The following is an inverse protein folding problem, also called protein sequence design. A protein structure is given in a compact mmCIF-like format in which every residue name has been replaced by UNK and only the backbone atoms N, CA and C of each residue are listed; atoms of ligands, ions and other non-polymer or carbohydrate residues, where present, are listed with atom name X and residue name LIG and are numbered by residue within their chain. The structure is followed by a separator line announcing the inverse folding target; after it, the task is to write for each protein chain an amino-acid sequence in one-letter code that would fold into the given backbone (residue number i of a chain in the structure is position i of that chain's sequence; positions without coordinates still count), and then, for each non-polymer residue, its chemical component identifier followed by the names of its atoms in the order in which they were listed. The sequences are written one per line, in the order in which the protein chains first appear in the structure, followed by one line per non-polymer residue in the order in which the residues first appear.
data_IF_866931973422
#
_entry.id   IF_866931973422
#
_cell.length_a   1.000
_cell.length_b   1.000
_cell.length_c   1.000
_cell.angle_alpha   90.00
_cell.angle_beta   90.00
_cell.angle_gamma   90.00
#
_symmetry.space_group_name_H-M   'P 1'
#
loop_
_entity.id
_entity.type
_entity.pdbx_description
1 polymer ?
#
# COMPACT_ATOMS: atom_id res chain seq x y z
N UNK A 1 -1.13 -15.57 22.74
CA UNK A 1 -0.78 -14.03 23.02
C UNK A 1 -1.28 -13.43 22.28
N UNK A 2 -1.57 -12.20 22.73
CA UNK A 2 -2.35 -10.81 21.48
C UNK A 2 -1.08 -10.10 21.31
N UNK A 3 -1.11 -9.52 19.62
CA UNK A 3 -0.53 -8.82 18.90
C UNK A 3 -1.30 -7.37 18.76
N UNK A 4 -1.14 -6.48 19.31
CA UNK A 4 -1.20 -4.93 18.57
C UNK A 4 -0.87 -3.69 18.04
N UNK A 5 -1.30 -3.01 17.62
CA UNK A 5 -0.70 -1.78 16.63
C UNK A 5 -1.14 -0.88 17.48
N UNK A 6 0.68 -0.19 17.73
CA UNK A 6 0.55 0.85 18.73
C UNK A 6 0.66 2.16 18.13
N UNK A 7 1.61 2.31 16.61
CA UNK A 7 1.09 3.38 16.00
C UNK A 7 1.47 3.29 14.34
N UNK A 8 1.15 4.32 13.48
CA UNK A 8 1.82 3.89 12.00
C UNK A 8 1.78 5.45 11.62
N UNK A 9 3.09 5.61 10.71
CA UNK A 9 3.23 6.71 9.83
C UNK A 9 3.69 6.51 8.59
N UNK A 10 3.33 7.27 7.65
CA UNK A 10 3.77 7.08 6.22
C UNK A 10 4.63 8.17 6.05
N UNK A 11 5.13 7.91 4.49
CA UNK A 11 5.40 9.92 3.69
C UNK A 11 4.23 9.81 2.91
N UNK A 12 4.50 11.39 2.78
CA UNK A 12 3.28 11.33 1.03
C UNK A 12 3.58 10.47 0.03
N UNK A 13 2.72 9.84 -0.46
CA UNK A 13 2.74 9.39 -2.01
C UNK A 13 3.19 10.36 -2.71
N UNK A 14 4.38 10.14 -3.18
CA UNK A 14 4.96 10.86 -4.36
C UNK A 14 4.80 10.41 -5.71
N UNK A 15 4.42 11.61 -6.97
CA UNK A 15 4.40 10.88 -8.20
C UNK A 15 5.63 10.65 -9.16
N UNK A 16 5.64 9.00 -9.47
CA UNK A 16 6.75 8.41 -9.67
C UNK A 16 7.73 9.39 -11.05
N UNK A 17 8.67 9.20 -11.44
CA UNK A 17 9.53 10.38 -12.38
C UNK A 17 9.35 11.85 -12.42
N UNK A 18 8.26 11.83 -11.40
CA UNK A 18 8.03 14.04 -11.98
C UNK A 18 7.76 14.17 -10.67
N UNK A 19 7.25 13.30 -9.22
CA UNK A 19 7.38 14.44 -7.94
C UNK A 19 8.42 14.47 -7.16
N UNK A 20 8.33 15.09 -6.12
CA UNK A 20 9.26 15.18 -4.89
C UNK A 20 10.33 14.38 -4.88
N UNK A 21 9.83 13.24 -4.82
CA UNK A 21 10.83 11.88 -4.40
C UNK A 21 11.71 11.20 -5.40
N UNK A 22 10.71 11.37 -6.71
CA UNK A 22 11.63 11.05 -8.21
C UNK A 22 13.43 10.83 -7.92
N UNK A 23 13.99 11.31 -7.18
CA UNK A 23 15.38 10.98 -7.08
C UNK A 23 15.72 10.82 -5.85
N UNK A 24 14.89 10.42 -4.80
CA UNK A 24 14.79 10.04 -2.99
C UNK A 24 14.72 8.33 -2.80
N UNK A 25 15.72 7.76 -2.71
CA UNK A 25 15.94 6.29 -2.56
C UNK A 25 14.62 6.10 -1.39
N UNK A 26 14.08 4.76 -1.86
CA UNK A 26 12.82 4.22 -0.67
C UNK A 26 13.62 3.56 0.19
N UNK A 27 14.66 3.44 0.50
CA UNK A 27 15.32 3.02 1.88
C UNK A 27 15.78 4.10 2.93
N UNK A 28 16.25 5.29 2.12
CA UNK A 28 15.83 6.88 2.95
C UNK A 28 14.75 6.95 3.45
N UNK A 29 13.12 7.31 2.78
CA UNK A 29 12.32 7.06 2.99
C UNK A 29 11.98 6.30 4.02
N UNK A 30 12.40 5.56 3.94
CA UNK A 30 11.89 4.21 5.50
C UNK A 30 12.77 4.67 6.68
N UNK A 31 13.88 4.63 6.62
CA UNK A 31 14.49 5.30 7.48
C UNK A 31 13.85 6.64 8.43
N UNK A 32 13.51 7.20 7.63
CA UNK A 32 12.95 8.56 8.81
C UNK A 32 11.80 8.65 8.94
N UNK A 33 10.91 7.17 8.33
CA UNK A 33 9.09 7.26 8.49
C UNK A 33 9.52 5.86 10.00
N UNK A 34 10.72 5.24 10.26
CA UNK A 34 10.69 4.15 11.22
C UNK A 34 11.40 5.07 12.21
N UNK A 35 12.62 6.03 12.09
CA UNK A 35 13.27 7.07 12.86
C UNK A 35 11.59 7.91 13.75
N UNK A 36 11.28 8.78 12.88
CA UNK A 36 9.91 8.91 13.51
C UNK A 36 9.06 8.43 14.17
N UNK A 37 8.54 7.23 13.80
CA UNK A 37 7.74 6.01 14.56
C UNK A 37 8.13 6.15 15.96
N UNK A 38 8.85 5.42 16.33
CA UNK A 38 10.26 5.38 17.32
C UNK A 38 10.13 6.65 18.21
N UNK A 39 10.52 7.87 17.71
CA UNK A 39 10.30 9.05 18.48
C UNK A 39 9.17 9.39 19.02
N UNK A 40 8.16 8.59 18.42
CA UNK A 40 6.62 9.30 18.72
C UNK A 40 6.23 7.70 19.94
N UNK A 41 6.87 7.48 20.36
CA UNK A 41 6.94 5.89 21.08
C UNK A 41 8.50 6.25 21.85
N UNK A 42 7.99 7.22 22.96
CA UNK A 42 9.51 7.34 23.41
C UNK A 42 9.50 6.13 25.20
N UNK A 43 9.18 5.75 25.28
CA UNK A 43 8.71 4.66 26.02
C UNK A 43 9.33 3.13 25.76
N UNK A 44 9.57 3.28 24.29
CA UNK A 44 10.63 2.47 23.62
C UNK A 44 11.70 2.43 23.24
N UNK A 45 12.36 1.44 23.82
CA UNK A 45 13.94 1.46 23.28
C UNK A 45 14.26 0.44 22.15
N UNK A 46 14.38 1.63 21.15
CA UNK A 46 14.80 0.96 19.83
C UNK A 46 15.58 -0.36 19.53
N UNK A 47 16.44 -0.45 20.43
CA UNK A 47 17.08 -1.42 20.07
C UNK A 47 16.65 -3.33 20.55
N UNK A 48 15.18 -2.76 21.55
CA UNK A 48 14.59 -4.44 21.71
C UNK A 48 13.72 -4.84 21.08
N UNK A 49 13.71 -3.77 19.55
CA UNK A 49 13.06 -4.32 18.32
C UNK A 49 13.63 -5.47 17.61
N UNK A 50 12.70 -6.59 17.71
CA UNK A 50 13.48 -7.91 17.51
C UNK A 50 13.55 -8.12 15.92
N UNK A 51 12.32 -7.46 14.95
CA UNK A 51 12.88 -7.59 13.45
C UNK A 51 11.98 -6.57 12.80
N UNK A 52 12.82 -5.91 11.52
CA UNK A 52 12.21 -4.63 11.13
C UNK A 52 11.71 -5.77 9.20
N UNK A 53 10.27 -5.82 9.50
CA UNK A 53 9.95 -6.63 8.26
C UNK A 53 9.49 -5.51 6.68
N UNK A 54 9.96 -5.35 5.63
CA UNK A 54 10.01 -4.70 4.91
C UNK A 54 9.20 -5.27 3.29
N UNK A 55 8.18 -4.77 3.39
CA UNK A 55 7.59 -5.23 1.77
C UNK A 55 8.26 -4.30 0.92
N UNK A 56 9.02 -5.25 -0.08
CA UNK A 56 9.38 -4.40 -1.74
C UNK A 56 8.97 -5.21 -2.45
N UNK A 57 8.11 -4.69 -3.73
CA UNK A 57 7.84 -5.72 -4.87
C UNK A 57 8.75 -5.81 -5.51
N UNK A 58 9.35 -5.05 -6.06
CA UNK A 58 10.85 -4.44 -6.89
C UNK A 58 12.16 -4.58 -6.22
N UNK A 59 12.66 -5.96 -5.32
CA UNK A 59 13.94 -5.64 -4.62
C UNK A 59 15.14 -5.52 -5.47
N UNK A 60 15.51 -4.81 -6.31
CA UNK A 60 16.21 -4.62 -7.50
C UNK A 60 17.37 -3.24 -7.18
N UNK A 61 18.02 -2.95 -7.90
CA UNK A 61 19.10 -1.77 -7.65
C UNK A 61 19.17 -1.27 -6.33
N UNK A 62 18.27 -0.08 -6.15
CA UNK A 62 18.65 0.80 -4.51
C UNK A 62 17.91 0.01 -4.22
N UNK A 63 17.21 -0.86 -3.90
CA UNK A 63 15.77 -1.65 -3.30
C UNK A 63 16.78 -3.47 -2.89
N UNK A 64 17.66 -3.24 -3.83
CA UNK A 64 18.32 -4.94 -3.52
C UNK A 64 19.09 -4.73 -2.37
N UNK A 65 20.00 -5.82 -1.94
CA UNK A 65 21.19 -6.43 -1.48
C UNK A 65 20.47 -6.23 0.06
N UNK A 66 19.04 -7.04 0.43
CA UNK A 66 18.55 -7.14 1.51
C UNK A 66 17.77 -5.69 2.58
N UNK A 67 16.85 -5.15 1.29
CA UNK A 67 17.09 -3.77 1.71
C UNK A 67 16.39 -3.08 3.01
N UNK A 68 15.70 -4.19 3.75
CA UNK A 68 14.86 -4.58 5.07
C UNK A 68 16.09 -4.37 5.91
N UNK A 69 17.38 -5.24 5.89
CA UNK A 69 17.94 -5.29 6.69
C UNK A 69 19.12 -3.88 6.82
N UNK A 70 19.52 -3.12 5.38
CA UNK A 70 19.90 -1.98 5.64
C UNK A 70 19.05 -0.77 6.63
N UNK A 71 17.45 -0.86 5.96
CA UNK A 71 17.04 0.12 6.56
C UNK A 71 17.24 -0.11 8.27
N UNK A 72 17.05 -1.16 8.67
CA UNK A 72 16.91 -1.39 10.07
C UNK A 72 18.04 -1.05 10.59
N UNK A 73 19.51 -1.50 10.24
CA UNK A 73 20.69 -0.72 10.83
C UNK A 73 20.55 0.52 10.67
N UNK A 74 20.28 1.45 9.57
CA UNK A 74 20.44 2.83 9.76
C UNK A 74 19.59 3.70 10.59
N UNK A 75 18.41 3.03 10.43
CA UNK A 75 17.29 4.01 11.28
C UNK A 75 17.62 3.41 12.93
N UNK A 76 18.14 2.23 13.08
CA UNK A 76 17.80 1.34 14.53
C UNK A 76 19.15 0.87 15.46
N UNK A 77 19.51 1.24 14.49
CA UNK A 77 21.53 0.10 15.00
C UNK A 77 21.47 -0.87 14.47
N UNK A 78 22.59 -1.50 14.63
CA UNK A 78 23.24 -2.64 13.82
C UNK A 78 22.64 -3.86 14.67
N UNK A 79 22.47 -3.94 15.63
CA UNK A 79 21.81 -4.73 16.92
C UNK A 79 20.04 -5.36 16.79
N UNK A 80 19.21 -4.34 15.27
CA UNK A 80 18.61 -4.93 15.37
C UNK A 80 18.64 -5.22 13.93
N UNK A 81 17.84 -6.57 13.27
CA UNK A 81 17.93 -7.11 12.25
C UNK A 81 16.48 -6.63 11.79
N UNK A 82 16.90 -7.20 10.23
CA UNK A 82 15.66 -6.65 9.10
C UNK A 82 15.27 -7.81 7.93
N UNK A 83 14.41 -7.96 7.54
CA UNK A 83 14.32 -8.78 6.48
C UNK A 83 13.14 -7.56 5.28
N UNK A 84 13.45 -8.40 4.10
CA UNK A 84 12.74 -7.71 2.82
C UNK A 84 12.03 -9.13 2.37
N UNK A 85 10.34 -8.67 2.21
CA UNK A 85 9.20 -9.37 1.65
C UNK A 85 8.97 -9.42 0.60
N UNK A 86 8.07 -9.79 -0.32
CA UNK A 86 7.97 -9.69 -1.15
C UNK A 86 6.51 -10.57 -1.74
N UNK A 87 5.31 -10.10 -1.58
CA UNK A 87 4.14 -10.20 -1.96
C UNK A 87 3.57 -9.09 -2.99
N UNK A 88 4.32 -8.68 -3.88
CA UNK A 88 3.57 -7.19 -4.90
C UNK A 88 3.03 -6.58 -3.99
N UNK A 89 1.84 -6.12 -4.49
CA UNK A 89 1.29 -4.81 -3.81
C UNK A 89 0.65 -4.99 -2.72
N UNK A 90 0.74 -6.26 -2.03
CA UNK A 90 0.42 -6.35 -0.95
C UNK A 90 1.41 -6.66 0.17
N UNK A 91 2.98 -6.72 -0.17
CA UNK A 91 3.72 -7.03 0.90
C UNK A 91 3.74 -6.15 1.95
N UNK A 92 3.54 -4.80 2.34
CA UNK A 92 3.01 -4.25 3.72
C UNK A 92 2.28 -4.37 4.19
N UNK A 93 1.30 -5.03 3.84
CA UNK A 93 -0.02 -6.01 4.92
C UNK A 93 0.54 -6.75 4.94
N UNK A 94 1.02 -7.47 4.26
CA UNK A 94 1.89 -9.24 4.73
C UNK A 94 3.14 -8.77 5.33
N UNK A 95 3.82 -7.89 5.93
CA UNK A 95 4.60 -7.31 6.69
C UNK A 95 3.64 -7.29 8.16
N UNK A 96 2.94 -6.57 8.07
CA UNK A 96 2.19 -6.57 8.86
C UNK A 96 1.61 -8.01 9.83
N UNK A 97 1.39 -8.73 8.63
CA UNK A 97 0.61 -10.14 9.12
C UNK A 97 1.34 -10.95 9.95
N UNK A 98 2.80 -11.12 9.35
CA UNK A 98 3.76 -11.59 9.55
C UNK A 98 4.78 -11.18 10.91
N UNK A 99 4.67 -9.74 11.34
CA UNK A 99 4.80 -9.18 12.73
C UNK A 99 3.77 -10.08 13.93
N UNK A 100 2.75 -9.76 13.35
CA UNK A 100 1.35 -10.23 14.29
C UNK A 100 1.84 -11.73 14.28
N UNK A 101 1.94 -12.44 13.85
CA UNK A 101 1.89 -13.89 13.20
C UNK A 101 3.52 -14.55 14.31
N UNK A 102 4.25 -14.23 13.99
CA UNK A 102 5.76 -13.82 15.24
C UNK A 102 5.28 -13.73 16.48
N UNK A 103 4.64 -12.78 16.65
CA UNK A 103 4.03 -12.44 18.19
C UNK A 103 3.42 -13.54 18.59
N UNK A 104 2.21 -13.95 17.65
CA UNK A 104 1.42 -14.88 18.40
C UNK A 104 2.03 -16.50 18.41
N UNK A 105 3.14 -16.63 17.84
CA UNK A 105 4.29 -17.62 17.89
C UNK A 105 5.01 -17.70 18.77
N UNK A 106 5.24 -16.52 19.74
CA UNK A 106 6.25 -16.25 20.51
C UNK A 106 7.61 -16.02 20.17
N UNK A 107 7.45 -15.67 18.79
CA UNK A 107 8.99 -15.29 18.20
C UNK A 107 9.75 -13.91 18.70
N UNK A 108 9.09 -13.22 19.50
CA UNK A 108 9.23 -11.70 19.79
C UNK A 108 8.25 -11.19 20.22
N UNK A 109 8.26 -9.68 20.95
CA UNK A 109 7.30 -8.81 21.25
C UNK A 109 7.19 -7.92 21.03
N UNK A 110 8.43 -7.23 19.90
CA UNK A 110 8.29 -5.80 19.23
C UNK A 110 8.40 -6.07 17.80
N UNK A 111 7.91 -5.99 16.91
CA UNK A 111 8.34 -5.38 15.62
C UNK A 111 8.03 -3.89 14.66
N UNK A 112 8.59 -3.76 13.73
CA UNK A 112 8.20 -2.68 13.33
C UNK A 112 8.27 -3.32 11.96
N UNK A 113 6.84 -2.99 11.14
CA UNK A 113 6.39 -3.77 10.12
C UNK A 113 5.60 -2.54 8.79
N UNK A 114 6.00 -2.94 7.45
CA UNK A 114 5.48 -2.36 6.54
C UNK A 114 5.94 -2.35 5.32
N UNK A 115 6.38 -1.32 4.62
CA UNK A 115 6.39 -1.31 3.31
C UNK A 115 7.34 -0.15 2.61
N UNK A 116 8.42 0.20 1.58
CA UNK A 116 8.70 0.90 0.97
C UNK A 116 8.78 0.44 -0.61
N UNK A 117 8.72 1.50 -0.94
CA UNK A 117 9.03 1.30 -2.98
C UNK A 117 9.26 2.32 -3.70
N UNK A 118 10.21 2.60 -4.48
CA UNK A 118 10.50 3.78 -5.48
C UNK A 118 10.19 3.42 -7.03
N UNK A 119 9.29 3.89 -7.35
CA UNK A 119 8.93 3.35 -8.90
C UNK A 119 9.19 4.29 -9.79
N UNK A 120 10.14 5.51 -9.21
CA UNK A 120 10.99 6.38 -10.11
C UNK A 120 12.45 5.92 -10.06
N UNK A 121 13.03 5.16 -9.91
CA UNK A 121 14.08 4.33 -9.91
C UNK A 121 14.03 3.63 -10.34
N UNK A 122 13.18 2.17 -10.14
CA UNK A 122 13.21 0.79 -10.06
C UNK A 122 11.86 0.72 -11.03
N UNK A 123 12.52 0.40 -12.62
CA UNK A 123 11.22 -0.04 -13.24
C UNK A 123 10.62 -1.01 -12.91
N UNK A 124 8.98 -0.51 -13.35
CA UNK A 124 7.96 -1.98 -12.81
C UNK A 124 8.28 -3.39 -13.01
N UNK A 125 9.03 -3.78 -14.07
CA UNK A 125 9.60 -5.30 -14.43
C UNK A 125 10.99 -4.89 -14.73
N UNK A 126 11.32 -4.63 -13.48
CA UNK A 126 13.12 -4.30 -12.41
C UNK A 126 13.96 -4.23 -14.27
N UNK A 127 15.20 -4.69 -13.41
CA UNK A 127 16.49 -3.82 -14.36
C UNK A 127 16.96 -4.94 -15.78
N UNK A 128 16.31 -6.00 -15.24
CA UNK A 128 16.45 -7.02 -16.25
C UNK A 128 15.35 -8.22 -16.46
N UNK A 129 14.28 -7.78 -17.44
CA UNK A 129 13.20 -8.48 -17.67
C UNK A 129 13.52 -9.81 -18.57
N UNK A 130 13.36 -11.11 -17.43
CA UNK A 130 13.94 -12.29 -17.52
C UNK A 130 12.95 -13.61 -17.83
N UNK A 131 11.70 -13.40 -18.20
CA UNK A 131 10.67 -14.43 -17.69
C UNK A 131 11.00 -16.16 -18.35
N UNK A 132 10.63 -16.78 -17.53
CA UNK A 132 10.60 -18.17 -17.62
C UNK A 132 9.81 -18.53 -19.12
N UNK A 133 10.74 -19.20 -19.90
CA UNK A 133 9.92 -19.43 -21.00
C UNK A 133 9.01 -20.63 -20.55
N UNK A 134 9.89 -21.60 -19.85
CA UNK A 134 9.08 -23.34 -19.56
C UNK A 134 7.83 -22.56 -18.72
N UNK A 135 7.43 -21.87 -17.52
CA UNK A 135 6.43 -21.42 -17.68
C UNK A 135 5.17 -20.62 -18.41
N UNK A 136 6.06 -19.93 -19.21
CA UNK A 136 5.27 -19.44 -20.71
C UNK A 136 4.88 -20.07 -21.58
N UNK A 137 5.30 -21.45 -21.77
CA UNK A 137 4.65 -23.03 -22.56
C UNK A 137 3.95 -23.18 -21.58
N UNK A 138 3.88 -23.55 -20.06
CA UNK A 138 2.66 -24.26 -19.51
C UNK A 138 1.64 -23.22 -19.58
N UNK A 139 1.72 -22.25 -18.98
CA UNK A 139 0.59 -21.15 -19.20
C UNK A 139 0.89 -19.27 -19.67
N UNK A 140 0.50 -19.06 -20.93
CA UNK A 140 0.72 -17.49 -21.36
C UNK A 140 0.35 -16.62 -20.42
N UNK A 141 -0.49 -16.84 -19.24
CA UNK A 141 -0.67 -15.39 -18.41
C UNK A 141 -0.21 -15.92 -17.45
N UNK A 142 0.68 -16.63 -16.92
CA UNK A 142 1.84 -16.80 -15.63
C UNK A 142 2.92 -14.91 -15.74
N UNK A 143 2.86 -14.49 -17.14
CA UNK A 143 3.40 -13.33 -17.31
C UNK A 143 2.76 -12.42 -17.67
N UNK A 144 1.34 -11.81 -17.65
CA UNK A 144 0.58 -11.01 -17.96
C UNK A 144 0.84 -9.87 -17.84
N UNK A 145 1.16 -8.73 -18.37
CA UNK A 145 0.43 -7.70 -17.80
C UNK A 145 0.09 -7.17 -16.92
N UNK A 146 -0.35 -5.77 -16.31
CA UNK A 146 -1.00 -5.69 -15.31
C UNK A 146 -2.28 -4.76 -16.05
N UNK A 147 -2.27 -3.72 -16.79
CA UNK A 147 -2.83 -3.63 -17.83
C UNK A 147 -3.93 -4.33 -18.73
N UNK A 148 -3.09 -5.37 -19.37
CA UNK A 148 -4.03 -7.08 -19.51
C UNK A 148 -4.64 -7.60 -18.64
N UNK A 149 -4.63 -6.95 -17.74
CA UNK A 149 -5.34 -8.01 -16.70
C UNK A 149 -6.27 -7.09 -16.34
N UNK A 150 -6.53 -6.07 -15.82
CA UNK A 150 -7.82 -4.80 -15.98
C UNK A 150 -8.29 -5.10 -17.13
N UNK A 151 -8.19 -4.89 -18.11
CA UNK A 151 -8.82 -5.10 -19.09
C UNK A 151 -9.42 -6.32 -19.38
N UNK A 152 -9.15 -8.11 -18.85
CA UNK A 152 -9.40 -8.86 -19.29
C UNK A 152 -10.70 -8.89 -18.05
N UNK A 153 -10.25 -8.31 -16.54
CA UNK A 153 -11.46 -8.37 -15.69
C UNK A 153 -12.73 -7.61 -16.30
N UNK A 154 -12.23 -5.98 -16.91
CA UNK A 154 -13.07 -5.10 -17.44
C UNK A 154 -14.08 -6.12 -18.06
N UNK A 155 -13.44 -6.70 -18.97
CA UNK A 155 -14.33 -7.17 -20.40
C UNK A 155 -15.61 -8.27 -19.22
N UNK A 156 -14.48 -9.58 -18.94
CA UNK A 156 -15.65 -10.37 -17.66
C UNK A 156 -16.56 -10.62 -16.84
N UNK A 157 -16.57 -8.99 -16.48
CA UNK A 157 -17.39 -8.68 -15.44
C UNK A 157 -18.24 -7.48 -15.50
N UNK A 158 -18.24 -7.31 -17.19
CA UNK A 158 -19.10 -6.20 -18.30
C UNK A 158 -18.83 -4.88 -17.20
N UNK A 159 -17.53 -4.53 -16.91
CA UNK A 159 -17.24 -2.84 -16.76
C UNK A 159 -16.86 -1.86 -17.68
N UNK A 160 -17.79 -1.08 -17.84
CA UNK A 160 -17.64 0.08 -18.97
C UNK A 160 -16.71 0.99 -18.39
N UNK A 161 -16.42 1.51 -19.73
CA UNK A 161 -15.38 2.87 -19.93
C UNK A 161 -16.13 3.93 -18.83
N UNK A 162 -17.37 3.91 -18.94
CA UNK A 162 -17.97 5.48 -18.22
C UNK A 162 -18.04 5.02 -16.98
N UNK A 163 -18.09 3.32 -16.57
CA UNK A 163 -18.11 3.65 -15.22
C UNK A 163 -16.63 3.58 -14.44
N UNK A 164 -15.93 2.59 -15.49
CA UNK A 164 -14.32 3.12 -14.57
C UNK A 164 -13.48 4.52 -14.97
N UNK A 165 -14.65 5.35 -15.64
CA UNK A 165 -13.64 7.02 -15.30
C UNK A 165 -15.05 7.28 -14.60
N UNK A 166 -15.96 7.20 -14.09
CA UNK A 166 -16.92 7.44 -13.01
C UNK A 166 -16.18 7.58 -11.67
N UNK A 167 -16.02 5.98 -11.81
CA UNK A 167 -15.16 5.87 -10.42
C UNK A 167 -13.84 6.22 -9.90
N UNK A 168 -13.01 6.74 -11.15
CA UNK A 168 -12.00 6.94 -10.89
C UNK A 168 -11.81 8.99 -10.50
N UNK A 169 -12.77 9.69 -10.95
CA UNK A 169 -13.83 11.14 -10.72
C UNK A 169 -13.95 11.06 -9.36
N UNK A 170 -14.95 10.01 -8.86
CA UNK A 170 -15.34 9.85 -7.47
C UNK A 170 -14.03 9.86 -6.45
N UNK A 171 -12.48 9.00 -6.89
CA UNK A 171 -11.74 8.62 -6.01
C UNK A 171 -11.04 9.99 -5.95
N UNK A 172 -10.38 11.04 -7.02
CA UNK A 172 -9.76 12.04 -7.01
C UNK A 172 -10.31 13.02 -6.21
N UNK A 173 -11.90 13.26 -6.24
CA UNK A 173 -12.60 14.15 -5.34
C UNK A 173 -13.04 13.72 -3.92
N UNK A 174 -13.15 12.66 -3.62
CA UNK A 174 -12.91 12.24 -2.39
C UNK A 174 -11.56 12.60 -1.67
N UNK A 175 -10.22 12.09 -2.32
CA UNK A 175 -9.37 12.30 -1.86
C UNK A 175 -8.78 14.03 -1.70
N UNK A 176 -9.14 14.69 -2.54
CA UNK A 176 -8.67 16.38 -2.48
C UNK A 176 -9.85 16.46 -1.24
N UNK A 177 -10.78 16.19 -1.25
CA UNK A 177 -11.74 16.72 0.23
C UNK A 177 -10.71 16.18 1.27
N UNK A 178 -10.74 14.89 1.50
CA UNK A 178 -9.56 14.48 2.77
C UNK A 178 -8.66 15.51 2.95
N UNK A 179 -7.89 16.04 1.64
CA UNK A 179 -6.42 16.37 1.79
C UNK A 179 -6.66 17.87 2.57
N UNK A 180 -8.29 18.58 1.83
CA UNK A 180 -8.58 19.65 2.31
C UNK A 180 -9.09 19.70 3.74
N UNK A 181 -10.10 18.38 4.25
CA UNK A 181 -9.96 18.45 5.61
C UNK A 181 -8.85 18.27 6.70
N UNK A 182 -7.78 18.08 6.16
CA UNK A 182 -6.55 17.60 7.20
C UNK A 182 -6.39 16.05 7.16
N UNK A 183 -6.83 15.16 6.90
CA UNK A 183 -7.63 13.84 7.76
C UNK A 183 -6.41 13.08 7.39
N UNK A 184 -5.47 13.27 6.76
CA UNK A 184 -4.02 12.54 6.63
C UNK A 184 -2.95 13.15 7.24
N UNK A 185 -3.03 14.25 7.66
CA UNK A 185 -1.85 15.13 8.14
C UNK A 185 -1.11 14.65 9.62
N UNK A 186 -1.72 13.40 10.34
CA UNK A 186 -1.61 12.79 11.20
C UNK A 186 -0.78 11.76 11.18
N UNK A 187 -0.87 11.10 9.88
CA UNK A 187 -0.26 10.00 9.37
C UNK A 187 0.98 10.15 8.47
N UNK A 188 0.60 11.56 8.03
CA UNK A 188 2.09 12.06 6.92
C UNK A 188 2.97 12.35 7.77
N UNK A 189 4.24 12.14 7.76
CA UNK A 189 5.71 12.34 7.65
C UNK A 189 5.96 13.30 7.02
N UNK A 190 6.08 14.96 6.85
CA UNK A 190 6.96 15.40 5.46
C UNK A 190 8.16 15.54 5.92
N UNK A 191 8.73 15.22 4.67
CA UNK A 191 10.03 15.11 4.35
C UNK A 191 10.82 15.91 3.42
N UNK A 192 12.04 16.82 4.01
CA UNK A 192 12.84 17.31 3.34
C UNK A 192 13.58 16.92 2.03
N UNK A 193 13.23 16.65 0.85
CA UNK A 193 13.56 16.62 -0.03
C UNK A 193 15.53 17.41 -0.60
N UNK A 194 16.17 16.94 -0.75
CA UNK A 194 17.69 17.67 -1.38
C UNK A 194 17.44 17.66 -2.74
N UNK A 195 17.39 18.20 -3.64
CA UNK A 195 17.84 18.27 -4.87
C UNK A 195 18.99 19.04 -5.90
N UNK A 196 20.02 17.97 -6.13
CA UNK A 196 20.88 18.71 -6.73
C UNK A 196 21.24 18.45 -8.17
N UNK A 197 21.21 19.77 -9.20
CA UNK A 197 21.01 19.59 -10.48
C UNK A 197 22.09 20.34 -11.10
N UNK A 198 22.32 20.37 -12.39
CA UNK A 198 23.16 21.53 -12.93
C UNK A 198 22.11 22.69 -13.52
N UNK A 199 22.23 23.90 -13.22
CA UNK A 199 21.59 25.00 -14.03
C UNK A 199 22.83 26.30 -14.27
N UNK A 200 22.71 26.39 -15.92
CA UNK A 200 23.48 27.67 -16.51
C UNK A 200 25.14 26.93 -15.92
N UNK A 201 25.39 25.73 -16.28
CA UNK A 201 26.84 24.98 -16.22
C UNK A 201 27.00 24.97 -14.75
N UNK A 202 26.68 25.41 -14.06
CA UNK A 202 26.92 25.46 -12.36
C UNK A 202 26.05 24.09 -11.49
N UNK A 203 26.73 23.60 -10.28
CA UNK A 203 25.69 22.42 -9.35
C UNK A 203 24.98 23.73 -8.80
N UNK A 204 23.85 23.44 -8.02
CA UNK A 204 22.87 23.89 -8.12
C UNK A 204 22.00 22.78 -7.19
N UNK A 205 22.09 23.10 -5.44
CA UNK A 205 21.05 22.70 -4.38
C UNK A 205 19.76 23.58 -4.37
N UNK A 206 18.70 22.84 -4.33
CA UNK A 206 17.87 23.17 -3.86
C UNK A 206 16.76 21.87 -2.97
N UNK A 207 15.96 23.05 -1.98
CA UNK A 207 15.38 21.85 -0.98
C UNK A 207 14.02 22.47 -1.46
N UNK A 208 13.18 20.89 -0.73
CA UNK A 208 11.79 21.38 -0.65
C UNK A 208 11.14 20.11 0.22
N UNK A 209 10.00 20.25 0.21
CA UNK A 209 9.45 19.41 1.65
C UNK A 209 8.34 18.86 0.69
N UNK A 210 8.40 17.58 0.65
CA UNK A 210 7.29 16.82 0.30
C UNK A 210 6.22 16.07 1.61
N UNK A 211 5.32 17.16 1.49
CA UNK A 211 4.47 16.72 2.78
C UNK A 211 2.63 16.34 2.39
N UNK A 212 2.78 16.58 1.03
CA UNK A 212 0.88 15.92 0.11
C UNK A 212 1.02 14.82 -0.24
N UNK A 213 0.48 13.91 -0.78
CA UNK A 213 -0.24 13.15 -1.62
C UNK A 213 0.08 13.96 -2.77
N UNK A 214 0.60 13.30 -3.85
CA UNK A 214 0.99 14.50 -5.00
C UNK A 214 0.31 13.42 -6.40
N UNK A 215 -0.50 12.64 -5.95
CA UNK A 215 -0.98 11.82 -7.26
C UNK A 215 -2.57 12.91 -7.58
N UNK A 216 -3.26 13.44 -6.52
CA UNK A 216 -4.73 13.85 -7.17
C UNK A 216 -4.79 15.09 -7.64
N UNK A 217 -5.82 14.83 -8.94
CA UNK A 217 -5.89 15.69 -9.58
C UNK A 217 -7.31 16.57 -9.69
N UNK A 218 -7.40 18.09 -9.17
CA UNK A 218 -8.36 18.62 -8.59
C UNK A 218 -9.14 19.11 -9.92
N UNK A 219 -8.58 19.21 -11.09
CA UNK A 219 -9.38 19.35 -12.55
C UNK A 219 -9.62 18.59 -13.19
N UNK A 220 -9.79 17.29 -12.31
CA UNK A 220 -9.97 15.78 -13.22
C UNK A 220 -12.10 16.39 -13.21
N UNK A 221 -12.57 15.82 -14.77
CA UNK A 221 -13.59 15.42 -15.29
C UNK A 221 -14.19 14.07 -15.92
N UNK A 222 -15.21 14.51 -15.88
CA UNK A 222 -15.81 12.92 -17.33
C UNK A 222 -15.68 13.32 -18.65
N UNK A 223 -15.36 14.75 -18.71
CA UNK A 223 -14.97 15.10 -20.11
C UNK A 223 -13.92 15.10 -20.72
N UNK A 224 -12.98 15.30 -18.94
CA UNK A 224 -11.40 15.21 -19.46
C UNK A 224 -10.99 13.58 -19.84
N UNK A 225 -11.81 12.85 -18.65
CA UNK A 225 -11.30 11.45 -18.58
C UNK A 225 -11.49 10.54 -19.92
N UNK A 226 -12.84 11.35 -20.30
CA UNK A 226 -13.31 10.57 -21.83
C UNK A 226 -12.45 10.40 -22.30
N UNK A 227 -11.92 11.47 -23.33
CA UNK A 227 -11.11 11.47 -24.26
C UNK A 227 -9.55 10.88 -24.13
N UNK A 228 -9.03 10.31 -23.03
CA UNK A 228 -7.78 9.39 -22.85
C UNK A 228 -8.50 8.33 -23.78
N UNK A 229 -6.83 7.76 -24.52
CA UNK A 229 -6.75 7.31 -25.37
C UNK A 229 -6.57 5.37 -24.35
N UNK A 230 -7.72 4.64 -24.48
CA UNK A 230 -6.89 3.42 -23.98
C UNK A 230 -5.60 2.79 -24.16
N UNK A 231 -5.08 2.53 -22.47
CA UNK A 231 -3.08 2.01 -22.48
C UNK A 231 -2.66 0.80 -22.87
N UNK A 232 -2.91 -0.04 -22.62
CA UNK A 232 -3.00 -1.32 -22.85
C UNK A 232 -3.90 -2.29 -24.01
N UNK A 233 -4.78 -1.91 -24.46
CA UNK A 233 -5.36 -2.92 -25.29
C UNK A 233 -6.12 -1.75 -26.22
N UNK A 234 -6.30 -2.16 -28.28
CA UNK A 234 -6.70 -1.33 -28.83
C UNK A 234 -8.18 -1.25 -28.56
N UNK A 235 -8.58 -0.78 -28.62
CA UNK A 235 -10.68 -0.23 -28.31
C UNK A 235 -11.07 -1.03 -27.08
N UNK A 236 -10.06 -0.85 -25.80
CA UNK A 236 -9.84 -1.17 -24.07
C UNK A 236 -10.82 -0.47 -23.58
N UNK A 237 -10.63 -0.40 -22.60
CA UNK A 237 -11.42 0.76 -21.67
C UNK A 237 -10.29 1.41 -20.41
N UNK A 238 -9.13 0.69 -20.47
CA UNK A 238 -8.46 1.19 -19.09
C UNK A 238 -7.42 2.15 -20.06
N UNK A 239 -7.46 3.25 -18.89
CA UNK A 239 -6.90 4.42 -19.34
C UNK A 239 -5.51 4.86 -18.25
N UNK A 240 -4.90 6.22 -18.49
CA UNK A 240 -4.07 6.46 -17.59
C UNK A 240 -4.77 7.03 -16.61
N UNK A 241 -5.90 7.56 -16.82
CA UNK A 241 -6.65 8.24 -15.81
C UNK A 241 -7.93 7.52 -14.91
N UNK A 242 -7.94 5.84 -15.56
CA UNK A 242 -8.48 5.24 -14.45
C UNK A 242 -7.82 3.99 -14.09
N UNK A 243 -6.48 4.01 -13.85
CA UNK A 243 -5.86 3.46 -13.39
C UNK A 243 -4.55 3.52 -12.43
N UNK A 244 -4.50 2.93 -11.40
CA UNK A 244 -3.26 3.96 -10.26
C UNK A 244 -2.28 4.26 -10.81
N UNK A 245 -1.09 5.69 -10.30
CA UNK A 245 -0.38 6.02 -10.68
C UNK A 245 0.73 5.51 -10.11
N UNK A 246 1.85 5.16 -10.72
CA UNK A 246 3.33 4.58 -10.36
C UNK A 246 3.44 5.70 -9.25
N UNK A 247 4.27 5.13 -8.18
CA UNK A 247 4.57 6.10 -7.11
C UNK A 247 5.37 5.51 -6.61
N UNK A 248 5.92 6.62 -5.35
CA UNK A 248 7.37 6.28 -4.46
C UNK A 248 6.46 6.35 -2.62
N UNK A 249 7.33 5.84 -2.41
CA UNK A 249 6.96 5.82 -0.96
C UNK A 249 6.96 5.00 0.28
N UNK A 250 7.28 5.32 1.39
CA UNK A 250 7.08 4.15 2.78
C UNK A 250 6.01 4.30 3.68
N UNK A 251 5.95 3.53 4.66
CA UNK A 251 4.84 3.54 5.47
C UNK A 251 5.13 1.82 6.19
N UNK A 252 4.52 2.51 7.67
CA UNK A 252 5.50 1.32 8.60
C UNK A 252 4.37 1.68 10.27
N UNK A 253 3.91 0.36 10.72
CA UNK A 253 3.48 0.29 11.80
C UNK A 253 4.67 -0.58 13.00
N UNK A 254 4.41 0.10 14.31
CA UNK A 254 4.81 -0.61 15.25
C UNK A 254 3.34 -1.77 15.95
N UNK A 255 4.29 -2.88 15.82
CA UNK A 255 3.60 -4.01 16.61
C UNK A 255 4.33 -4.83 17.72
N UNK A 256 3.08 -4.56 18.78
CA UNK A 256 3.95 -4.96 19.82
C UNK A 256 3.05 -6.36 20.33
N UNK A 257 3.00 -7.24 21.54
CA UNK A 257 2.77 -8.42 22.33
C UNK A 257 1.91 -7.31 23.46
N UNK A 258 1.15 -8.31 24.00
CA UNK A 258 0.58 -7.48 24.87
C UNK A 258 1.20 -7.26 26.15
N UNK A 259 1.59 -8.13 26.40
CA UNK A 259 2.62 -8.41 27.16
C UNK A 259 3.55 -6.55 27.59
N UNK A 260 4.03 -7.00 26.32
CA UNK A 260 5.30 -5.51 26.32
C UNK A 260 4.07 -4.16 26.71
N UNK A 261 3.56 -3.97 25.67
CA UNK A 261 2.10 -3.14 26.00
C UNK A 261 1.55 -2.63 26.93
N UNK A 262 1.73 -3.77 27.88
CA UNK A 262 1.46 -3.39 29.38
C UNK A 262 2.37 -2.90 29.97
N UNK A 263 3.77 -3.59 29.99
CA UNK A 263 5.23 -3.23 30.52
C UNK A 263 5.57 -1.44 29.97
N UNK A 264 5.18 -1.16 29.04
CA UNK A 264 5.31 0.17 28.82
C UNK A 264 3.83 1.16 29.09
N UNK A 265 3.59 0.76 29.54
CA UNK A 265 1.96 2.01 29.64
C UNK A 265 1.56 2.31 28.75
N UNK A 266 2.14 1.42 27.16
CA UNK A 266 0.70 1.73 26.02
C UNK A 266 -0.21 2.10 25.79
N UNK A 267 -0.89 2.43 25.13
CA UNK A 267 -2.20 2.39 24.87
C UNK A 267 -2.25 1.99 23.11
N UNK A 268 -2.71 1.06 22.76
CA UNK A 268 -3.31 -0.05 22.04
C UNK A 268 -4.30 0.90 20.63
N UNK A 269 -3.81 1.02 19.76
CA UNK A 269 -4.89 1.60 18.53
C UNK A 269 -5.70 0.44 17.54
N UNK A 270 -5.29 -0.52 17.28
CA UNK A 270 -5.76 -1.92 16.71
C UNK A 270 -5.30 -3.39 17.41
N UNK A 271 -5.49 -4.29 17.09
CA UNK A 271 -5.52 -5.37 16.86
C UNK A 271 -5.37 -6.38 14.78
N UNK A 272 -4.95 -6.65 14.60
CA UNK A 272 -5.30 -7.57 13.44
C UNK A 272 -6.25 -8.69 13.89
N UNK A 273 -7.54 -8.85 13.31
CA UNK A 273 -8.10 -10.10 13.73
C UNK A 273 -7.85 -11.28 13.38
N UNK A 274 -7.43 -10.90 11.60
CA UNK A 274 -7.22 -12.11 10.66
C UNK A 274 -6.68 -11.36 9.52
N UNK A 275 -5.85 -12.21 8.54
CA UNK A 275 -5.24 -12.00 7.44
C UNK A 275 -5.42 -13.30 6.66
N UNK A 276 -6.04 -13.46 5.52
CA UNK A 276 -5.64 -14.42 4.72
C UNK A 276 -5.37 -13.68 3.26
N UNK A 277 -5.22 -14.93 2.52
CA UNK A 277 -4.59 -14.93 1.17
C UNK A 277 -5.52 -15.56 0.34
N UNK A 278 -5.71 -15.37 -0.93
CA UNK A 278 -6.51 -16.31 -1.91
C UNK A 278 -5.18 -16.20 -3.32
N UNK A 279 -5.35 -17.36 -4.30
CA UNK A 279 -4.88 -17.31 -5.29
C UNK A 279 -6.29 -17.47 -6.22
N UNK A 280 -6.07 -16.98 -7.67
CA UNK A 280 -6.93 -16.80 -9.01
C UNK A 280 -6.16 -16.96 -9.82
N UNK A 281 -6.84 -16.91 -11.22
CA UNK A 281 -5.70 -17.38 -12.49
C UNK A 281 -5.41 -15.84 -12.99
N UNK A 282 -3.89 -16.00 -13.30
CA UNK A 282 -3.11 -14.73 -13.51
C UNK A 282 -3.70 -13.80 -14.58
N UNK A 283 -4.75 -14.15 -15.30
CA UNK A 283 -5.01 -13.42 -16.15
C UNK A 283 -6.28 -12.52 -15.19
N UNK A 284 -6.95 -13.01 -14.35
CA UNK A 284 -7.87 -12.27 -13.54
C UNK A 284 -7.68 -12.16 -12.31
N UNK A 285 -5.94 -11.42 -12.09
CA UNK A 285 -5.64 -11.35 -10.87
C UNK A 285 -6.59 -9.89 -9.91
N UNK A 286 -6.90 -9.34 -10.87
CA UNK A 286 -7.49 -7.69 -10.13
C UNK A 286 -8.78 -8.07 -9.61
N UNK A 287 -8.86 -9.40 -9.61
CA UNK A 287 -10.73 -10.85 -8.48
C UNK A 287 -10.25 -10.88 -7.57
N UNK A 288 -8.77 -11.31 -7.22
CA UNK A 288 -7.90 -12.01 -6.28
C UNK A 288 -8.52 -11.82 -4.50
N UNK A 289 -8.82 -10.16 -4.33
CA UNK A 289 -9.77 -9.68 -3.34
C UNK A 289 -10.86 -10.58 -3.01
N UNK A 290 -11.72 -11.31 -3.92
CA UNK A 290 -12.76 -12.10 -3.86
C UNK A 290 -12.65 -13.38 -3.53
N UNK A 291 -11.45 -14.08 -3.41
CA UNK A 291 -11.14 -15.15 -2.80
C UNK A 291 -10.25 -14.97 -1.44
N UNK A 292 -9.87 -13.84 -1.05
CA UNK A 292 -9.30 -13.29 0.12
C UNK A 292 -10.30 -13.22 1.08
N UNK A 293 -11.26 -12.06 0.82
CA UNK A 293 -12.15 -11.46 1.85
C UNK A 293 -12.79 -12.69 2.27
N UNK A 294 -13.57 -13.53 2.21
CA UNK A 294 -14.53 -14.69 2.48
C UNK A 294 -13.75 -15.35 3.62
N UNK A 295 -12.31 -15.55 3.17
CA UNK A 295 -11.66 -16.67 4.37
C UNK A 295 -10.94 -15.46 5.48
N UNK A 296 -10.97 -14.27 5.48
CA UNK A 296 -10.17 -13.49 6.26
C UNK A 296 -11.56 -13.27 7.09
N UNK A 297 -12.83 -12.64 6.70
CA UNK A 297 -14.06 -12.91 7.71
C UNK A 297 -14.71 -14.41 8.35
N UNK A 298 -14.17 -15.27 7.67
CA UNK A 298 -14.22 -17.02 8.70
C UNK A 298 -13.53 -16.82 9.42
N UNK A 299 -11.87 -16.85 9.01
CA UNK A 299 -10.64 -16.52 10.38
C UNK A 299 -11.37 -15.82 11.12
N UNK A 300 -12.22 -14.42 10.80
CA UNK A 300 -12.17 -13.63 12.26
C UNK A 300 -13.64 -13.77 12.77
N UNK A 301 -14.41 -14.45 12.48
CA UNK A 301 -15.42 -15.02 12.94
C UNK A 301 -16.74 -13.90 12.80
N UNK A 302 -16.30 -13.01 11.50
CA UNK A 302 -17.10 -11.75 11.80
C UNK A 302 -18.14 -12.13 9.47
N UNK A 303 -19.21 -11.70 9.79
CA UNK A 303 -19.89 -11.29 8.28
C UNK A 303 -19.41 -10.05 7.81
N UNK A 304 -19.70 -9.91 6.33
CA UNK A 304 -19.61 -8.65 5.22
C UNK A 304 -19.91 -7.60 6.33
N UNK A 305 -20.95 -7.91 6.87
CA UNK A 305 -22.20 -6.53 7.07
C UNK A 305 -21.33 -5.83 8.82
N UNK A 306 -20.58 -6.63 9.34
CA UNK A 306 -19.81 -6.46 10.39
C UNK A 306 -18.51 -5.26 10.10
N UNK A 307 -18.46 -5.44 8.81
CA UNK A 307 -16.82 -4.46 8.30
C UNK A 307 -17.79 -3.55 8.13
N UNK A 308 -17.20 -1.99 9.13
CA UNK A 308 -17.76 -0.82 9.01
C UNK A 308 -17.23 -0.07 7.81
N UNK A 309 -16.11 0.45 7.52
CA UNK A 309 -14.88 0.52 6.41
C UNK A 309 -13.83 -0.57 5.64
N UNK A 310 -13.83 -0.30 4.46
CA UNK A 310 -12.38 -1.18 3.47
C UNK A 310 -11.84 -0.44 2.66
N UNK A 311 -10.95 -0.38 3.32
CA UNK A 311 -9.62 0.28 2.32
C UNK A 311 -9.22 -1.19 0.88
N UNK A 312 -9.80 -1.01 -0.11
CA UNK A 312 -9.72 -2.03 -1.02
C UNK A 312 -8.28 -0.82 -2.16
N UNK A 313 -7.48 -1.53 -2.63
CA UNK A 313 -6.66 -0.66 -3.62
C UNK A 313 -7.40 -0.76 -4.88
N UNK A 314 -7.08 0.40 -5.32
CA UNK A 314 -7.37 0.74 -6.60
C UNK A 314 -6.39 0.56 -7.69
N UNK A 315 -5.71 -0.51 -7.83
CA UNK A 315 -4.70 -0.40 -8.48
C UNK A 315 -5.47 -0.13 -10.45
N UNK A 316 -6.91 -0.61 -10.86
CA UNK A 316 -7.56 -0.46 -11.86
C UNK A 316 -8.61 0.08 -11.28
N UNK A 317 -9.52 1.33 -11.58
CA UNK A 317 -10.80 1.83 -11.23
C UNK A 317 -11.80 0.26 -11.83
N UNK A 318 -11.17 -0.64 -12.83
CA UNK A 318 -12.29 -1.60 -13.58
C UNK A 318 -10.99 -2.91 -12.56
N UNK A 319 -11.00 -3.13 -11.93
CA UNK A 319 -10.83 -3.89 -11.08
C UNK A 319 -11.52 -3.46 -9.48
N UNK A 320 -11.38 -2.42 -9.07
CA UNK A 320 -11.83 -1.66 -7.65
C UNK A 320 -13.39 -2.20 -7.99
N UNK A 321 -14.19 -2.04 -8.98
CA UNK A 321 -15.48 -1.65 -9.19
C UNK A 321 -16.29 -3.70 -9.66
N UNK A 322 -15.27 -4.64 -10.21
CA UNK A 322 -15.36 -5.90 -9.89
C UNK A 322 -15.44 -6.88 -8.85
N UNK A 323 -14.45 -5.99 -8.14
CA UNK A 323 -14.21 -6.75 -6.66
C UNK A 323 -15.12 -5.97 -5.69
N UNK A 324 -15.85 -4.92 -5.77
CA UNK A 324 -16.56 -4.28 -5.21
C UNK A 324 -18.21 -5.32 -5.43
N UNK A 325 -18.75 -5.48 -6.65
CA UNK A 325 -20.12 -5.70 -7.22
C UNK A 325 -19.99 -7.20 -6.91
N UNK A 326 -18.61 -7.96 -7.50
CA UNK A 326 -18.27 -9.67 -6.83
C UNK A 326 -18.38 -10.21 -5.55
N UNK A 327 -18.06 -9.39 -4.60
CA UNK A 327 -17.53 -9.62 -2.89
C UNK A 327 -19.63 -9.03 -2.24
N UNK A 328 -19.99 -7.87 -2.74
CA UNK A 328 -20.83 -7.38 -2.02
C UNK A 328 -20.55 -6.27 -1.63
N UNK A 329 -19.45 -5.49 -1.69
CA UNK A 329 -19.06 -4.51 -0.65
C UNK A 329 -19.95 -2.83 -1.14
N UNK A 330 -20.20 -2.60 0.09
CA UNK A 330 -20.84 -1.19 -0.35
C UNK A 330 -19.83 -0.19 -0.42
N UNK A 331 -20.29 0.39 -1.53
CA UNK A 331 -19.44 1.17 -2.32
C UNK A 331 -18.70 2.76 -1.46
N UNK A 332 -20.41 2.77 -0.42
CA UNK A 332 -20.11 3.94 0.56
C UNK A 332 -18.98 4.09 1.32
N UNK A 333 -18.76 2.40 2.01
CA UNK A 333 -17.97 2.30 2.56
C UNK A 333 -16.34 1.93 2.37
N UNK A 334 -16.56 1.82 0.91
CA UNK A 334 -15.03 1.60 0.53
C UNK A 334 -13.89 2.87 -0.46
N UNK A 335 -12.97 3.32 0.34
CA UNK A 335 -12.08 4.23 -0.22
C UNK A 335 -12.95 5.44 0.18
N UNK A 336 -13.51 5.69 1.41
CA UNK A 336 -14.21 6.95 1.77
C UNK A 336 -13.34 8.18 1.29
N UNK A 337 -12.24 8.42 1.51
CA UNK A 337 -11.07 9.05 1.41
C UNK A 337 -10.17 8.99 0.27
N UNK A 338 -10.79 8.71 -0.74
CA UNK A 338 -10.27 8.38 -2.33
C UNK A 338 -9.41 7.53 -1.89
N UNK A 339 -8.82 6.42 -3.20
CA UNK A 339 -7.74 5.72 -3.14
C UNK A 339 -6.71 5.51 -4.71
N UNK A 340 -6.40 4.20 -4.42
CA UNK A 340 -4.67 4.84 -5.37
C UNK A 340 -5.14 5.17 -6.84
N UNK A 341 -6.14 5.31 -7.25
CA UNK A 341 -6.26 6.16 -9.11
C UNK A 341 -5.98 7.71 -8.82
N UNK A 342 -6.48 8.40 -7.06
CA UNK A 342 -6.20 9.85 -6.90
C UNK A 342 -4.68 9.90 -6.52
N UNK A 343 -4.63 8.80 -5.32
CA UNK A 343 -3.36 8.92 -4.05
C UNK A 343 -1.61 8.47 -4.84
N UNK A 344 -2.05 7.63 -5.70
CA UNK A 344 -0.93 6.54 -6.21
C UNK A 344 -1.20 5.36 -5.07
N UNK A 345 0.10 4.43 -6.23
CA UNK A 345 0.33 3.32 -5.83
C UNK A 345 1.97 2.90 -5.38
N UNK A 346 2.14 2.68 -4.46
CA UNK A 346 3.58 2.36 -4.73
C UNK A 346 3.84 0.83 -3.62
N UNK A 347 3.63 0.12 -4.56
CA UNK A 347 3.56 -1.43 -4.86
C UNK A 347 3.80 -1.95 -3.06
N UNK A 348 4.92 -2.18 -2.94
CA UNK A 348 5.09 -2.38 -1.51
C UNK A 348 4.81 -2.07 -0.41
N UNK A 349 4.68 -0.82 -0.50
CA UNK A 349 4.51 0.63 0.97
C UNK A 349 2.57 -0.15 0.74
N UNK A 350 1.98 -0.01 -0.40
CA UNK A 350 0.73 -0.01 -0.46
C UNK A 350 -0.40 -0.55 0.74
N UNK A 351 0.08 -1.80 1.38
CA UNK A 351 -0.56 -2.30 2.05
C UNK A 351 -0.72 -1.99 3.32
N UNK A 352 0.55 -1.91 4.12
CA UNK A 352 0.85 -0.62 5.54
C UNK A 352 -0.07 0.82 4.98
N UNK A 353 0.08 1.23 4.22
CA UNK A 353 -0.34 2.93 4.16
C UNK A 353 -1.72 2.53 4.22
N UNK A 354 -2.65 1.73 3.74
CA UNK A 354 -3.96 1.52 3.76
C UNK A 354 -4.25 0.80 4.73
N UNK A 355 -3.43 0.68 5.62
CA UNK A 355 -3.86 -0.28 6.94
C UNK A 355 -4.04 1.15 7.87
N UNK A 356 -2.58 2.40 7.57
CA UNK A 356 -2.39 3.35 8.56
C UNK A 356 -3.89 4.47 8.42
N UNK A 357 -4.00 4.34 7.23
CA UNK A 357 -5.47 5.25 6.43
C UNK A 357 -6.76 4.55 7.38
N UNK A 358 -6.71 3.48 7.32
CA UNK A 358 -8.33 2.81 7.76
C UNK A 358 -8.00 2.61 9.19
N UNK A 359 -7.35 2.93 10.20
CA UNK A 359 -7.23 3.36 11.65
C UNK A 359 -7.34 4.40 11.92
N UNK A 360 -7.09 5.57 11.26
CA UNK A 360 -6.69 6.59 11.21
C UNK A 360 -8.46 6.74 11.15
N UNK A 361 -8.88 6.70 10.28
CA UNK A 361 -10.60 6.95 9.97
C UNK A 361 -11.58 5.98 10.61
N UNK A 362 -10.97 4.83 11.00
CA UNK A 362 -11.74 4.00 11.78
C UNK A 362 -12.16 4.59 13.56
N UNK A 363 -10.31 5.40 13.93
CA UNK A 363 -10.64 6.33 15.04
C UNK A 363 -11.27 7.42 14.69
N UNK A 364 -11.83 8.51 13.43
CA UNK A 364 -12.48 9.59 13.12
C UNK A 364 -13.76 9.23 13.05
N UNK A 365 -13.98 8.04 12.70
CA UNK A 365 -15.80 7.97 12.32
C UNK A 365 -16.17 6.96 13.62
N UNK A 366 -15.14 6.68 15.16
CA UNK A 366 -15.73 5.67 16.25
C UNK A 366 -16.17 4.43 15.48
N UNK A 367 -15.70 3.77 14.50
CA UNK A 367 -15.55 2.43 13.76
C UNK A 367 -15.16 1.19 14.27
N UNK A 368 -15.52 0.22 14.40
CA UNK A 368 -15.13 -0.84 15.42
C UNK A 368 -14.50 -1.71 14.53
N UNK A 369 -14.87 -2.12 12.87
CA UNK A 369 -13.98 -3.07 12.15
C UNK A 369 -13.94 -2.50 10.92
N UNK A 370 -12.64 -2.79 10.42
CA UNK A 370 -12.40 -2.61 8.76
C UNK A 370 -11.45 -3.27 8.78
N UNK A 371 -11.56 -3.48 7.06
CA UNK A 371 -10.62 -4.12 6.33
C UNK A 371 -9.84 -3.33 5.37
N UNK A 372 -8.61 -3.85 4.81
CA UNK A 372 -7.46 -3.64 3.94
C UNK A 372 -7.75 -4.90 3.35
N UNK A 373 -7.61 -4.41 1.72
CA UNK A 373 -7.46 -5.50 0.75
C UNK A 373 -7.21 -5.07 -0.56
N UNK A 374 -6.21 -5.69 -1.16
CA UNK A 374 -5.19 -5.82 -2.75
C UNK A 374 -5.53 -7.01 -2.98
N UNK A 375 -5.64 -6.27 -4.63
CA UNK A 375 -5.22 -7.51 -5.64
C UNK A 375 -3.40 -7.64 -5.99
N UNK A 376 -3.28 -8.47 -6.14
CA UNK A 376 -2.07 -9.00 -6.57
C UNK A 376 -1.14 -9.70 -7.66
N UNK A 377 0.03 -8.74 -8.00
CA UNK A 377 0.19 -9.44 -9.49
C UNK A 377 0.51 -10.80 -9.42
N UNK A 378 0.38 -11.38 -10.54
CA UNK A 378 0.64 -13.24 -10.63
C UNK A 378 -0.50 -13.97 -10.23
N UNK A 379 -1.93 -13.43 -10.15
CA UNK A 379 -2.95 -14.42 -9.87
C UNK A 379 -3.42 -14.49 -8.61
N UNK A 380 -2.92 -13.11 -7.14
CA UNK A 380 -3.81 -13.65 -5.53
C UNK A 380 -4.09 -12.27 -5.23
N UNK A 381 -4.61 -12.97 -4.22
CA UNK A 381 -5.56 -11.04 -3.35
C UNK A 381 -4.99 -12.02 -2.19
N UNK A 382 -5.26 -10.16 -1.46
CA UNK A 382 -5.35 -10.50 0.54
C UNK A 382 -5.94 -9.66 0.87
N UNK A 383 -6.36 -10.10 2.21
CA UNK A 383 -7.59 -9.31 2.98
C UNK A 383 -7.54 -9.49 4.63
N UNK A 384 -6.46 -8.00 5.27
CA UNK A 384 -6.40 -8.13 6.83
C UNK A 384 -8.05 -7.59 7.39
N UNK A 385 -8.32 -8.20 8.59
CA UNK A 385 -9.50 -7.21 9.26
C UNK A 385 -8.91 -6.73 10.68
N UNK A 386 -9.29 -5.94 10.75
CA UNK A 386 -8.57 -4.48 11.91
C UNK A 386 -9.66 -4.80 12.71
N UNK A 387 -9.97 -4.75 14.04
CA UNK A 387 -10.51 -4.37 15.15
C UNK A 387 -9.96 -3.11 16.03
N UNK A 388 -10.57 -1.99 16.05
CA UNK A 388 -10.31 -0.98 17.13
C UNK A 388 -9.97 -1.32 17.78
N UNK A 389 -9.34 -0.97 19.01
CA UNK A 389 -9.58 -0.72 20.67
C UNK A 389 -10.31 0.57 21.12
#
# INVERSE_FOLDING_TARGET
MEAYIIKGYRTAVGKAKKGGFKNYRSDDMAVEVIKHLVKNVPELDPTTVNDVIVGCANPEGEQGLQVGRLISSRALGIEVPGITINRYCASGLEAISMAVAKIKAGMGQVYIAGGAESMSLIPMTGYKLAPSYQANMENINYHVSMGATAEAVAAKYNITREAADTFSLASHQKAANAIDQGYFKDEILPIEVEEVFVKDGKKVTATHTVAVDEGVRRDTSIAGLSRLRAAFKQGGIVTAGNSSQTSDGAAFTLVMSEAKVKELGLEPIARMASCSVGGVDPLYMGIGPCEAIPKALDQAGLKLDDIEQTELNEAFAAQALAVIQQSGLNPETVNVNGGAVALGHPLGCTGAKLTIQLLNEMKRRNQKYGMVTACVGGGQGIAGIFERL
#
